data_IF_010901689527
#
_entry.id   IF_010901689527
#
_cell.length_a   1.000
_cell.length_b   1.000
_cell.length_c   1.000
_cell.angle_alpha   90.00
_cell.angle_beta   90.00
_cell.angle_gamma   90.00
#
_symmetry.space_group_name_H-M   'P 1'
#
loop_
_entity.id
_entity.type
_entity.pdbx_description
1 polymer ?
#
# COMPACT_ATOMS: atom_id res chain seq x y z
N UNK A 1 -3.24 26.64 36.79
CA UNK A 1 -2.86 27.81 35.63
C UNK A 1 -1.79 27.27 34.33
N UNK A 2 -2.75 27.00 33.34
CA UNK A 2 -1.40 26.24 32.17
C UNK A 2 -0.66 27.52 31.67
N UNK A 3 0.60 27.26 31.68
CA UNK A 3 1.39 28.41 31.23
C UNK A 3 0.92 28.39 29.30
N UNK A 4 0.23 29.28 29.27
CA UNK A 4 0.28 29.66 27.77
C UNK A 4 1.71 29.82 26.85
N UNK A 5 2.30 28.46 26.41
CA UNK A 5 3.13 29.15 25.36
C UNK A 5 3.24 29.60 24.16
N UNK A 6 3.78 30.34 24.41
CA UNK A 6 3.65 31.63 22.93
C UNK A 6 4.78 31.07 21.96
N UNK A 7 4.44 30.53 20.86
CA UNK A 7 5.26 30.03 19.64
C UNK A 7 4.85 30.97 18.29
N UNK A 8 6.63 31.35 17.71
CA UNK A 8 6.62 31.93 16.86
C UNK A 8 6.17 31.82 15.44
N UNK A 9 4.33 31.79 14.77
CA UNK A 9 4.08 31.13 13.90
C UNK A 9 5.00 30.97 12.68
N UNK A 10 6.05 31.53 12.33
CA UNK A 10 7.28 31.17 11.03
C UNK A 10 8.19 29.94 11.52
N UNK A 11 8.32 29.69 13.00
CA UNK A 11 9.15 28.42 13.78
C UNK A 11 8.17 27.49 13.65
N UNK A 12 6.52 27.28 14.31
CA UNK A 12 6.25 26.42 14.20
C UNK A 12 5.95 25.71 12.80
N UNK A 13 5.37 26.86 11.71
CA UNK A 13 4.93 26.13 10.26
C UNK A 13 5.96 25.12 9.72
N UNK A 14 7.59 26.07 10.02
CA UNK A 14 8.99 25.58 9.65
C UNK A 14 8.78 24.43 10.31
N UNK A 15 8.94 24.08 11.27
CA UNK A 15 8.75 22.74 11.98
C UNK A 15 7.94 21.46 11.55
N UNK A 16 6.57 21.84 11.44
CA UNK A 16 5.22 21.36 10.65
C UNK A 16 5.76 20.90 10.02
N UNK A 17 6.24 21.49 8.99
CA UNK A 17 6.12 21.42 7.60
C UNK A 17 7.57 20.20 7.49
N UNK A 18 8.22 20.60 8.00
CA UNK A 18 9.09 19.43 8.08
C UNK A 18 8.96 18.06 8.61
N UNK A 19 8.39 18.01 9.32
CA UNK A 19 7.80 17.24 9.86
C UNK A 19 6.98 16.26 9.32
N UNK A 20 6.12 17.09 8.69
CA UNK A 20 5.31 16.70 7.61
C UNK A 20 5.84 16.17 6.33
N UNK A 21 6.88 17.06 5.70
CA UNK A 21 7.51 16.21 5.02
C UNK A 21 8.09 15.22 5.07
N UNK A 22 9.00 15.48 6.11
CA UNK A 22 9.77 13.58 6.50
C UNK A 22 8.86 12.38 6.24
N UNK A 23 7.71 12.69 6.87
CA UNK A 23 6.49 12.09 7.29
C UNK A 23 5.85 11.43 5.93
N UNK A 24 5.83 12.22 4.86
CA UNK A 24 5.84 11.94 3.68
C UNK A 24 6.68 11.08 2.68
N UNK A 25 7.70 11.55 3.30
CA UNK A 25 8.75 10.87 2.27
C UNK A 25 9.21 9.30 2.35
N UNK A 26 9.34 9.17 4.28
CA UNK A 26 9.32 7.84 4.74
C UNK A 26 8.32 7.11 4.80
N UNK A 27 7.21 7.60 5.01
CA UNK A 27 6.25 6.57 5.36
C UNK A 27 4.80 6.91 4.66
N UNK A 28 4.67 7.35 3.56
CA UNK A 28 3.80 7.46 2.29
C UNK A 28 4.31 7.41 0.79
N UNK A 29 5.15 8.22 0.27
CA UNK A 29 4.97 8.32 -0.99
C UNK A 29 6.23 7.37 -1.42
N UNK A 30 6.89 6.69 -1.25
CA UNK A 30 7.90 6.25 -1.44
C UNK A 30 7.62 4.60 -1.93
N UNK A 31 8.14 3.35 -2.53
CA UNK A 31 7.69 2.28 -1.91
C UNK A 31 9.34 1.93 -1.94
N UNK A 32 9.33 0.95 -0.70
CA UNK A 32 10.80 0.48 -0.15
C UNK A 32 11.21 -0.57 -1.41
N UNK A 33 12.62 -0.48 -1.43
CA UNK A 33 13.39 -1.20 -2.21
C UNK A 33 13.54 -2.87 -2.30
N UNK A 34 12.86 -3.13 -1.12
CA UNK A 34 13.56 -4.83 -0.49
C UNK A 34 12.04 -5.58 -1.49
N UNK A 35 11.05 -4.49 -1.71
CA UNK A 35 9.36 -5.15 -2.02
C UNK A 35 8.63 -4.43 -2.52
N UNK A 36 9.25 -3.34 -3.08
CA UNK A 36 8.68 -2.74 -4.31
C UNK A 36 7.10 -1.98 -3.87
N UNK A 37 7.15 -2.01 -2.14
CA UNK A 37 5.72 -1.33 -2.12
C UNK A 37 5.97 0.01 -1.22
N UNK A 38 4.27 0.58 -1.76
CA UNK A 38 4.21 1.30 -0.47
C UNK A 38 3.74 0.87 1.15
N UNK A 39 3.83 1.60 1.84
CA UNK A 39 3.55 1.32 2.87
C UNK A 39 1.83 1.30 3.06
N UNK A 40 0.84 1.70 2.34
CA UNK A 40 -0.85 1.41 2.08
C UNK A 40 -0.81 -0.17 1.50
N UNK A 41 -0.20 -0.21 0.57
CA UNK A 41 0.22 -1.45 -0.34
C UNK A 41 0.87 -2.80 0.47
N UNK A 42 1.55 -2.26 1.37
CA UNK A 42 2.20 -3.75 1.83
C UNK A 42 1.39 -4.09 2.83
N UNK A 43 0.46 -2.80 3.83
CA UNK A 43 -0.59 -3.43 4.30
C UNK A 43 -1.79 -3.96 4.47
N UNK A 44 -2.08 -3.65 3.07
CA UNK A 44 -3.35 -4.36 1.98
C UNK A 44 -3.16 -5.62 2.01
N UNK A 45 -1.73 -6.68 1.11
CA UNK A 45 -1.26 -7.81 0.43
C UNK A 45 -1.15 -8.12 2.49
N UNK A 46 -0.81 -7.39 3.26
CA UNK A 46 -0.46 -8.41 4.74
C UNK A 46 -1.79 -8.49 5.54
N UNK A 47 -2.88 -7.01 5.40
CA UNK A 47 -4.09 -7.67 5.87
C UNK A 47 -4.86 -8.62 5.19
N UNK A 48 -4.92 -8.53 3.96
CA UNK A 48 -4.96 -10.02 3.02
C UNK A 48 -4.91 -11.58 3.15
N UNK A 49 -3.36 -11.10 3.86
CA UNK A 49 -2.99 -12.92 3.97
C UNK A 49 -3.38 -12.97 5.44
N UNK A 50 -3.67 -11.95 6.33
CA UNK A 50 -4.21 -12.47 7.98
C UNK A 50 -5.71 -13.00 7.73
N UNK A 51 -6.73 -12.34 6.64
CA UNK A 51 -8.14 -12.67 6.22
C UNK A 51 -7.99 -14.19 5.90
N UNK A 52 -6.81 -15.06 5.13
CA UNK A 52 -6.44 -15.83 4.66
C UNK A 52 -7.41 -15.62 3.06
N UNK A 53 -7.20 -14.83 2.36
CA UNK A 53 -7.62 -14.46 1.54
C UNK A 53 -6.63 -14.53 0.04
N UNK A 54 -5.82 -15.78 0.33
CA UNK A 54 -5.46 -16.51 -0.79
C UNK A 54 -5.24 -16.75 -2.05
N UNK A 55 -5.10 -16.99 -3.40
CA UNK A 55 -5.02 -16.72 -4.58
C UNK A 55 -6.37 -18.47 -4.19
N UNK A 56 -6.54 -19.27 -3.75
CA UNK A 56 -7.22 -20.31 -3.72
C UNK A 56 -8.19 -20.32 -2.98
N UNK A 57 -8.20 -18.85 -2.23
CA UNK A 57 -9.79 -18.56 -1.71
C UNK A 57 -10.81 -17.95 -2.43
N UNK A 58 -12.02 -18.35 -1.78
CA UNK A 58 -12.70 -17.78 -2.49
C UNK A 58 -13.14 -16.12 -2.07
N UNK A 59 -13.81 -15.09 -3.16
CA UNK A 59 -13.47 -13.74 -3.39
C UNK A 59 -14.07 -13.71 -1.86
N UNK A 60 -13.75 -11.95 -1.30
CA UNK A 60 -14.50 -11.22 -0.33
C UNK A 60 -14.75 -10.06 -1.00
N UNK A 61 -15.76 -9.40 -0.53
CA UNK A 61 -16.06 -8.17 -0.73
C UNK A 61 -14.88 -7.20 -0.46
N UNK A 62 -14.70 -6.07 -0.77
CA UNK A 62 -13.28 -5.04 -1.25
C UNK A 62 -14.08 -4.03 0.35
N UNK A 63 -14.96 -3.77 0.36
CA UNK A 63 -15.09 -3.24 1.63
C UNK A 63 -14.58 -4.26 3.03
N UNK A 64 -14.66 -5.49 2.78
CA UNK A 64 -14.19 -5.85 4.37
C UNK A 64 -12.84 -5.99 4.71
N UNK A 65 -12.16 -5.85 3.41
CA UNK A 65 -10.39 -5.88 3.33
C UNK A 65 -10.34 -4.34 3.78
N UNK A 66 -10.55 -3.28 2.98
CA UNK A 66 -10.46 -2.22 3.27
C UNK A 66 -11.13 -1.48 4.46
N UNK A 67 -12.03 -2.58 5.60
CA UNK A 67 -12.06 -2.42 6.83
C UNK A 67 -11.30 -2.78 7.77
N UNK A 68 -10.86 -3.76 7.63
CA UNK A 68 -9.54 -4.39 8.41
C UNK A 68 -8.04 -3.88 7.75
N UNK A 69 -7.91 -3.23 7.34
CA UNK A 69 -7.09 -2.44 6.41
C UNK A 69 -6.95 -1.19 7.71
N UNK A 70 -7.90 -0.72 7.47
CA UNK A 70 -8.20 1.30 8.35
C UNK A 70 -8.05 0.73 9.74
N UNK A 71 -8.74 -0.49 10.24
CA UNK A 71 -9.14 -0.47 11.18
C UNK A 71 -7.71 -1.42 12.12
N UNK A 72 -6.77 -1.66 11.64
CA UNK A 72 -5.59 -2.24 12.13
C UNK A 72 -4.81 -1.86 12.13
N UNK A 73 -4.12 -1.32 10.63
CA UNK A 73 -2.76 -1.02 9.94
C UNK A 73 -3.09 0.12 9.78
N UNK A 74 -3.70 1.28 9.11
CA UNK A 74 -3.42 2.22 8.45
C UNK A 74 -4.53 3.04 8.48
N UNK A 75 -4.26 4.22 9.68
CA UNK A 75 -5.59 4.93 10.13
C UNK A 75 -5.93 6.20 9.35
N UNK A 76 -5.91 6.47 7.53
CA UNK A 76 -6.62 6.84 7.00
C UNK A 76 -7.72 6.75 6.16
N UNK A 77 -8.13 7.58 5.21
CA UNK A 77 -9.73 7.23 4.90
C UNK A 77 -9.69 6.09 3.73
N UNK A 78 -11.05 5.56 3.94
CA UNK A 78 -11.32 4.30 2.52
C UNK A 78 -10.99 4.54 1.69
N UNK A 79 -11.08 5.40 1.22
CA UNK A 79 -11.17 5.56 -0.29
C UNK A 79 -9.83 5.50 -0.91
N UNK A 80 -8.52 6.39 -0.08
CA UNK A 80 -7.31 6.10 -0.24
C UNK A 80 -6.68 4.55 -0.28
N UNK A 81 -7.24 3.94 0.83
CA UNK A 81 -7.25 2.16 0.61
C UNK A 81 -7.88 1.44 -0.26
N UNK A 82 -8.61 2.03 -0.79
CA UNK A 82 -9.53 1.21 -1.78
C UNK A 82 -8.81 1.68 -3.50
N UNK A 83 -8.44 3.28 -3.48
CA UNK A 83 -7.78 2.89 -4.51
C UNK A 83 -6.30 2.82 -4.73
N UNK A 84 -6.04 2.37 -3.68
CA UNK A 84 -4.22 1.70 -3.86
C UNK A 84 -5.16 0.16 -4.44
N UNK A 85 -5.63 -0.42 -3.34
CA UNK A 85 -5.63 -1.75 -3.61
C UNK A 85 -6.68 -1.92 -5.30
N UNK A 86 -7.59 -0.94 -6.12
CA UNK A 86 -7.80 -1.15 -7.09
C UNK A 86 -6.82 -0.93 -8.01
N UNK A 87 -5.65 -0.33 -8.00
CA UNK A 87 -4.54 -0.21 -8.65
C UNK A 87 -3.62 -1.58 -9.10
N UNK A 88 -3.27 -2.04 -7.49
CA UNK A 88 -2.70 -3.13 -7.05
C UNK A 88 -4.02 -4.17 -8.05
N UNK A 89 -4.95 -4.28 -8.56
CA UNK A 89 -5.66 -5.24 -9.27
C UNK A 89 -5.68 -4.93 -10.56
N UNK A 90 -5.56 -3.59 -11.29
CA UNK A 90 -5.80 -3.74 -12.52
C UNK A 90 -4.36 -4.13 -13.60
N UNK A 91 -4.56 -5.02 -14.38
CA UNK A 91 -3.43 -5.59 -15.33
C UNK A 91 -3.33 -4.97 -16.01
N UNK A 92 -3.63 -3.81 -16.40
CA UNK A 92 -3.47 -2.47 -17.39
C UNK A 92 -2.04 -1.60 -16.67
N UNK A 93 -2.54 -1.86 -15.44
CA UNK A 93 -1.74 -0.85 -14.10
C UNK A 93 -0.17 -1.05 -13.92
N UNK A 94 -0.33 -2.96 -13.59
CA UNK A 94 0.83 -3.25 -13.37
C UNK A 94 1.41 -4.73 -14.08
N UNK A 95 2.78 -5.65 -14.35
CA UNK A 95 3.07 -6.20 -15.17
C UNK A 95 2.15 -7.27 -14.37
N UNK A 96 2.40 -7.79 -13.06
CA UNK A 96 1.80 -8.58 -12.08
C UNK A 96 1.54 -8.18 -11.22
N UNK A 97 -0.43 -8.16 -11.53
CA UNK A 97 -1.28 -7.71 -10.50
C UNK A 97 -0.73 -8.21 -9.19
N UNK A 98 -0.76 -7.95 -7.81
CA UNK A 98 -1.01 -8.27 -6.71
C UNK A 98 -2.15 -8.99 -6.27
N UNK A 99 -3.09 -8.21 -6.23
CA UNK A 99 -4.78 -8.15 -5.98
C UNK A 99 -5.30 -9.11 -7.32
N UNK A 100 -6.51 -10.09 -7.35
CA UNK A 100 -7.22 -10.70 -8.35
C UNK A 100 -8.66 -9.77 -7.83
N UNK A 101 -9.46 -8.85 -8.90
CA UNK A 101 -10.65 -8.51 -8.45
C UNK A 101 -11.43 -9.16 -9.43
N UNK A 102 -13.12 -8.90 -8.78
CA UNK A 102 -13.76 -9.60 -9.35
C UNK A 102 -14.80 -8.18 -9.07
N UNK A 103 -16.01 -7.93 -10.40
CA UNK A 103 -16.31 -6.63 -10.66
C UNK A 103 -15.32 -5.49 -11.39
N UNK A 104 -16.42 -4.19 -11.26
CA UNK A 104 -15.56 -3.07 -12.34
C UNK A 104 -14.56 -3.00 -11.25
N UNK A 105 -12.91 -2.93 -11.73
CA UNK A 105 -11.96 -2.41 -11.02
C UNK A 105 -11.30 -0.95 -11.91
N UNK A 106 -11.99 -0.94 -13.29
CA UNK A 106 -11.93 0.10 -14.15
C UNK A 106 -10.74 -0.42 -15.30
N UNK A 107 -10.68 0.53 -16.39
CA UNK A 107 -10.54 0.15 -17.36
C UNK A 107 -9.45 1.06 -18.05
N UNK A 108 -8.43 0.42 -19.33
CA UNK A 108 -7.39 0.93 -19.84
C UNK A 108 -7.42 2.45 -20.26
N UNK A 109 -8.48 2.72 -20.68
CA UNK A 109 -9.61 4.28 -20.79
C UNK A 109 -9.81 5.53 -19.99
N UNK A 110 -10.19 4.38 -18.52
CA UNK A 110 -10.61 5.41 -17.81
C UNK A 110 -10.28 4.52 -16.34
N UNK A 111 -9.05 4.77 -15.71
CA UNK A 111 -8.40 3.71 -14.63
C UNK A 111 -9.23 4.41 -13.13
N UNK A 112 -10.02 5.40 -13.06
CA UNK A 112 -10.67 5.92 -12.53
C UNK A 112 -11.76 5.59 -12.28
N UNK A 113 -12.71 4.86 -13.57
CA UNK A 113 -14.36 4.33 -13.30
C UNK A 113 -14.27 2.93 -12.84
N UNK A 114 -14.30 3.01 -11.70
CA UNK A 114 -14.00 1.61 -10.61
C UNK A 114 -15.55 2.00 -9.49
N UNK A 115 -15.81 0.26 -9.80
CA UNK A 115 -17.33 0.47 -9.10
C UNK A 115 -17.07 0.80 -7.44
N UNK A 116 -17.96 1.53 -6.35
CA UNK A 116 -17.77 1.07 -5.00
C UNK A 116 -17.19 -0.09 -4.52
N UNK A 117 -16.30 0.20 -3.20
CA UNK A 117 -15.70 -1.17 -2.62
C UNK A 117 -17.24 -2.16 -2.33
N UNK A 118 -18.08 -1.80 -1.73
CA UNK A 118 -19.26 -2.90 -1.74
C UNK A 118 -19.85 -3.67 -3.34
N UNK A 119 -19.48 -3.24 -3.85
CA UNK A 119 -19.90 -4.39 -4.79
C UNK A 119 -18.26 -4.91 -5.62
N UNK A 120 -17.50 -4.55 -5.58
CA UNK A 120 -16.50 -5.52 -5.98
C UNK A 120 -15.67 -6.55 -5.11
N UNK A 121 -15.09 -7.50 -5.18
CA UNK A 121 -14.86 -8.33 -4.50
C UNK A 121 -13.40 -8.54 -4.97
N UNK A 122 -12.01 -9.09 -3.74
CA UNK A 122 -11.03 -9.26 -4.03
C UNK A 122 -10.75 -10.50 -3.58
N UNK A 123 -9.13 -11.13 -3.97
CA UNK A 123 -8.20 -12.03 -2.99
C UNK A 123 -6.80 -12.17 -4.08
N UNK A 124 -6.04 -12.36 -2.89
CA UNK A 124 -4.36 -12.22 -3.24
C UNK A 124 -4.48 -13.13 -4.68
N UNK A 125 -3.31 -12.36 -5.69
CA UNK A 125 -3.31 -13.18 -7.02
C UNK A 125 -2.41 -14.50 -6.36
N UNK A 126 -1.89 -14.89 -7.57
CA UNK A 126 -0.81 -16.15 -7.15
C UNK A 126 0.41 -15.61 -7.15
N UNK A 127 0.62 -14.39 -8.13
CA UNK A 127 2.18 -13.79 -7.79
C UNK A 127 1.98 -12.82 -6.54
N UNK A 128 1.47 -12.50 -5.51
CA UNK A 128 1.42 -12.04 -4.22
C UNK A 128 2.14 -12.93 -3.27
N UNK A 129 1.76 -15.08 -3.59
CA UNK A 129 2.48 -15.75 -2.28
C UNK A 129 3.93 -15.20 -2.81
N UNK A 130 4.36 -14.83 -3.73
CA UNK A 130 6.17 -14.66 -3.75
C UNK A 130 6.64 -13.47 -2.67
N UNK A 131 5.77 -12.84 -1.96
CA UNK A 131 5.70 -11.90 -1.45
C UNK A 131 5.74 -12.01 0.43
N UNK A 132 4.87 -13.06 0.53
CA UNK A 132 4.37 -13.51 1.71
C UNK A 132 5.03 -14.69 1.99
N UNK A 133 5.54 -15.87 1.31
CA UNK A 133 5.73 -17.71 1.41
C UNK A 133 7.09 -17.25 2.61
N UNK A 134 7.64 -16.80 2.95
CA UNK A 134 8.34 -16.68 3.96
C UNK A 134 8.20 -15.83 5.00
N UNK A 135 7.20 -15.01 5.34
CA UNK A 135 6.97 -14.36 6.04
C UNK A 135 7.05 -14.17 7.80
N UNK A 136 6.75 -16.09 7.87
CA UNK A 136 6.70 -16.45 9.16
C UNK A 136 8.29 -17.15 9.51
N UNK A 137 9.25 -17.13 8.67
CA UNK A 137 10.65 -17.82 9.12
C UNK A 137 11.63 -16.99 9.65
N UNK A 138 11.30 -15.68 9.92
CA UNK A 138 12.12 -14.79 11.05
C UNK A 138 12.97 -14.00 9.84
N UNK A 139 12.11 -13.87 8.80
CA UNK A 139 13.03 -13.65 7.47
C UNK A 139 12.80 -11.60 7.34
N UNK A 140 11.22 -11.31 7.99
CA UNK A 140 11.08 -9.86 8.16
C UNK A 140 11.25 -8.81 9.80
N UNK A 141 11.92 -7.78 10.03
CA UNK A 141 11.36 -7.19 10.87
C UNK A 141 9.49 -7.09 11.01
N UNK A 142 9.45 -6.47 12.73
CA UNK A 142 8.35 -6.48 12.58
C UNK A 142 7.97 -4.68 13.69
N UNK A 143 7.06 -4.30 13.35
CA UNK A 143 6.92 -2.68 14.01
C UNK A 143 5.70 -3.14 14.47
N UNK A 144 4.97 -2.15 16.11
CA UNK A 144 3.65 -2.22 16.43
C UNK A 144 3.04 -1.11 15.43
N UNK A 145 1.87 -1.45 15.16
CA UNK A 145 0.84 -0.98 14.52
C UNK A 145 0.72 0.56 15.26
N UNK A 146 -0.57 1.29 14.52
CA UNK A 146 -0.38 2.57 15.09
C UNK A 146 -0.50 2.99 16.06
N UNK A 147 -1.93 2.19 17.10
CA UNK A 147 -2.12 2.14 18.12
C UNK A 147 -1.10 0.82 19.26
N UNK A 148 -0.70 0.12 19.21
CA UNK A 148 0.45 -0.75 19.45
C UNK A 148 -0.34 -1.98 20.04
N UNK A 149 -1.33 -1.94 19.62
CA UNK A 149 -2.18 -3.60 19.77
C UNK A 149 -2.06 -4.47 19.17
N UNK A 150 -1.36 -4.15 17.98
CA UNK A 150 -0.72 -5.63 16.66
C UNK A 150 0.29 -4.88 16.18
N UNK A 151 1.23 -6.12 15.72
CA UNK A 151 2.18 -5.89 15.17
C UNK A 151 1.80 -6.13 13.28
N UNK A 152 2.59 -5.53 12.80
CA UNK A 152 3.08 -5.26 11.21
C UNK A 152 4.38 -5.72 10.82
N UNK A 153 4.54 -6.28 9.65
CA UNK A 153 5.92 -6.46 9.16
C UNK A 153 6.30 -5.08 8.46
N UNK A 154 7.83 -4.88 8.71
CA UNK A 154 8.06 -3.75 8.42
C UNK A 154 8.25 -3.87 6.49
N UNK A 155 8.30 -4.52 6.19
CA UNK A 155 8.70 -4.93 4.80
C UNK A 155 8.32 -6.56 4.27
N UNK A 156 8.06 -6.71 3.09
CA UNK A 156 7.22 -8.29 2.94
C UNK A 156 8.61 -8.95 2.38
N UNK A 157 9.00 -10.47 2.74
CA UNK A 157 10.20 -11.11 2.40
C UNK A 157 9.86 -11.56 0.94
N UNK A 158 10.11 -10.45 0.21
CA UNK A 158 10.37 -10.61 -1.18
C UNK A 158 11.15 -11.61 -2.26
N UNK A 159 10.36 -12.81 -2.81
CA UNK A 159 11.38 -14.03 -3.22
C UNK A 159 12.07 -13.36 -4.80
N UNK A 160 11.06 -12.60 -5.30
CA UNK A 160 11.57 -11.64 -6.45
C UNK A 160 11.65 -10.32 -6.61
N UNK A 161 12.32 -9.90 -7.37
CA UNK A 161 12.51 -8.23 -7.22
C UNK A 161 11.43 -7.28 -7.74
N UNK A 162 10.32 -7.47 -6.72
CA UNK A 162 9.11 -6.55 -6.86
C UNK A 162 9.48 -5.28 -7.86
N UNK A 163 10.22 -4.62 -7.61
CA UNK A 163 10.17 -3.16 -7.52
C UNK A 163 11.04 -2.99 -9.27
N UNK A 164 11.50 -4.02 -9.86
CA UNK A 164 12.14 -4.07 -10.89
C UNK A 164 10.91 -4.74 -12.19
N UNK A 165 9.82 -6.07 -11.47
CA UNK A 165 9.44 -6.39 -12.06
C UNK A 165 7.88 -5.68 -12.54
N UNK A 166 7.34 -4.75 -11.89
CA UNK A 166 6.38 -3.88 -11.22
C UNK A 166 6.36 -2.78 -11.44
N UNK A 167 7.66 -2.21 -11.39
CA UNK A 167 8.17 -0.50 -11.71
C UNK A 167 7.56 0.09 -10.11
N UNK A 168 7.71 0.84 -10.04
CA UNK A 168 7.69 1.94 -8.76
C UNK A 168 7.78 3.08 -9.21
N UNK A 169 6.77 3.87 -8.67
CA UNK A 169 6.71 5.70 -8.86
C UNK A 169 7.08 6.23 -7.60
N UNK A 170 7.05 7.13 -6.93
CA UNK A 170 6.70 7.95 -5.86
C UNK A 170 7.09 9.53 -6.24
N UNK A 171 6.24 10.36 -5.64
CA UNK A 171 6.15 11.71 -5.60
C UNK A 171 5.77 12.36 -4.05
N UNK A 172 7.09 12.91 -3.43
CA UNK A 172 6.88 13.88 -2.41
C UNK A 172 7.54 14.80 -2.40
N UNK A 173 7.01 15.72 -1.18
CA UNK A 173 7.49 16.97 -1.22
C UNK A 173 9.02 17.00 -1.39
N UNK A 174 9.74 18.09 -2.12
CA UNK A 174 10.81 18.12 -2.34
C UNK A 174 11.37 17.30 -3.26
N UNK A 175 10.91 15.55 -3.56
CA UNK A 175 11.66 14.56 -4.06
C UNK A 175 10.61 14.01 -5.29
N UNK A 176 11.13 13.60 -5.93
CA UNK A 176 10.55 13.05 -7.31
C UNK A 176 11.23 11.80 -7.59
N UNK A 177 10.52 11.26 -7.51
CA UNK A 177 11.43 9.74 -7.74
C UNK A 177 10.69 9.09 -8.99
N UNK A 178 11.03 8.87 -10.66
CA UNK A 178 10.60 8.27 -11.55
C UNK A 178 10.96 7.07 -11.58
N UNK A 179 11.14 5.75 -11.56
CA UNK A 179 11.68 4.69 -11.25
C UNK A 179 12.18 4.25 -12.80
N UNK A 180 13.05 3.51 -12.52
CA UNK A 180 14.12 3.13 -13.70
C UNK A 180 13.61 2.53 -15.22
N UNK A 181 12.92 1.36 -14.47
CA UNK A 181 12.34 0.72 -15.26
C UNK A 181 10.85 0.73 -16.05
N UNK A 182 10.31 1.12 -16.77
CA UNK A 182 9.15 0.73 -17.38
C UNK A 182 9.60 -0.43 -17.98
N UNK A 183 8.54 -1.58 -17.80
CA UNK A 183 8.73 -2.53 -18.92
C UNK A 183 8.64 -2.17 -20.36
N UNK A 184 8.95 -2.64 -21.06
CA UNK A 184 8.74 -1.64 -22.68
C UNK A 184 7.86 -2.56 -22.75
N UNK A 185 6.91 -1.84 -22.94
CA UNK A 185 5.70 -2.08 -23.88
C UNK A 185 6.17 -3.09 -25.22
N UNK A 186 6.15 -4.46 -25.76
CA UNK A 186 6.37 -4.67 -26.81
C UNK A 186 5.52 -3.25 -27.84
N UNK A 187 5.91 -2.70 -28.78
CA UNK A 187 5.35 -2.16 -29.66
C UNK A 187 4.69 -2.89 -31.05
#
# INVERSE_FOLDING_TARGET
MSKEESLPIGGYAEKAYLEYSMYVILDRALPFVGDGLKPVQRRIIYAMSELGLKSSAKFKKSARTVGDVIGKFHPHGDSAAYEAMVLMAQNFSTRYPLIEGQGNFGYLDDPKSFAAMRYTECRLSAYSQNLLTEISQGTVDWMPNFDGTLIEPKFLPARLPNVLLNGASGIAVGLSLIHISEPTRPR
#
